data_IF_318171964285
#
_entry.id   IF_318171964285
#
_cell.length_a   1.000
_cell.length_b   1.000
_cell.length_c   1.000
_cell.angle_alpha   90.00
_cell.angle_beta   90.00
_cell.angle_gamma   90.00
#
_symmetry.space_group_name_H-M   'P 1'
#
loop_
_entity.id
_entity.type
_entity.pdbx_description
1 polymer ?
#
# COMPACT_ATOMS: atom_id res chain seq x y z
N UNK A 1 -28.39 37.89 -0.17
CA UNK A 1 -28.60 36.78 1.15
C UNK A 1 -28.80 35.57 1.20
N UNK A 2 -29.08 35.09 -0.07
CA UNK A 2 -29.06 33.25 -0.52
C UNK A 2 -28.03 33.02 -0.77
N UNK A 3 -26.94 33.19 -1.53
CA UNK A 3 -25.85 32.63 -2.05
C UNK A 3 -25.02 32.48 -0.66
N UNK A 4 -25.01 33.24 0.19
CA UNK A 4 -23.81 32.87 1.27
C UNK A 4 -24.42 31.81 2.36
N UNK A 5 -25.56 32.05 2.69
CA UNK A 5 -26.15 30.49 3.46
C UNK A 5 -26.44 29.38 2.68
N UNK A 6 -26.10 29.12 1.20
CA UNK A 6 -25.34 27.51 0.58
C UNK A 6 -24.58 27.56 0.49
N UNK A 7 -23.08 28.31 0.41
CA UNK A 7 -22.15 28.39 0.54
C UNK A 7 -21.75 27.69 1.56
N UNK A 8 -22.55 28.48 2.84
CA UNK A 8 -21.72 27.47 4.40
C UNK A 8 -22.55 26.20 4.41
N UNK A 9 -23.60 25.96 3.79
CA UNK A 9 -23.93 24.33 4.16
C UNK A 9 -22.84 23.62 3.39
N UNK A 10 -22.82 23.87 2.16
CA UNK A 10 -21.95 22.85 1.27
C UNK A 10 -20.68 22.92 1.90
N UNK A 11 -19.90 23.86 2.57
CA UNK A 11 -18.69 24.01 3.11
C UNK A 11 -18.70 22.50 4.56
N UNK A 12 -19.64 23.41 5.28
CA UNK A 12 -20.09 22.15 6.43
C UNK A 12 -20.28 20.77 6.03
N UNK A 13 -21.03 20.29 4.63
CA UNK A 13 -20.96 19.21 4.68
C UNK A 13 -19.72 18.75 4.22
N UNK A 14 -19.20 19.34 3.30
CA UNK A 14 -17.92 18.83 3.42
C UNK A 14 -16.43 18.20 4.02
N UNK A 15 -16.73 19.36 5.00
CA UNK A 15 -15.70 19.31 6.12
C UNK A 15 -16.60 18.37 7.13
N UNK A 16 -17.47 18.21 7.26
CA UNK A 16 -18.56 17.11 8.25
C UNK A 16 -18.26 15.67 8.10
N UNK A 17 -18.04 15.39 6.74
CA UNK A 17 -17.72 14.53 5.83
C UNK A 17 -16.46 14.41 5.98
N UNK A 18 -15.81 14.86 5.84
CA UNK A 18 -14.09 14.53 6.00
C UNK A 18 -14.05 14.55 7.76
N UNK A 19 -14.84 14.60 8.36
CA UNK A 19 -14.19 14.80 10.02
C UNK A 19 -14.99 13.43 10.02
N UNK A 20 -15.73 13.06 9.74
CA UNK A 20 -16.85 11.54 10.24
C UNK A 20 -16.02 10.90 9.70
N UNK A 21 -15.57 10.76 8.44
CA UNK A 21 -14.29 9.75 8.44
C UNK A 21 -13.32 9.47 8.73
N UNK A 22 -12.68 10.65 9.18
CA UNK A 22 -11.15 10.28 9.90
C UNK A 22 -11.38 10.12 11.69
N UNK A 23 -12.86 11.18 12.28
CA UNK A 23 -13.12 10.16 13.27
C UNK A 23 -13.42 8.91 13.35
N UNK A 24 -14.23 8.24 12.89
CA UNK A 24 -14.39 6.34 12.28
C UNK A 24 -13.52 5.88 12.06
N UNK A 25 -12.04 6.09 11.74
CA UNK A 25 -11.29 5.82 11.26
C UNK A 25 -10.19 5.68 12.29
N UNK A 26 -10.36 6.62 13.20
CA UNK A 26 -9.66 6.97 14.85
C UNK A 26 -10.08 6.09 16.04
N UNK A 27 -11.48 6.57 15.90
CA UNK A 27 -12.42 5.23 16.80
C UNK A 27 -12.73 3.57 16.69
N UNK A 28 -11.52 3.51 15.02
CA UNK A 28 -11.67 2.17 15.20
C UNK A 28 -10.34 1.41 15.60
N UNK A 29 -9.75 2.05 16.39
CA UNK A 29 -8.37 1.98 17.25
C UNK A 29 -8.54 1.45 18.63
N UNK A 30 -9.84 2.04 19.49
CA UNK A 30 -10.56 1.49 20.28
C UNK A 30 -11.34 0.60 20.71
N UNK A 31 -11.91 -0.12 19.35
CA UNK A 31 -12.90 -1.46 19.04
C UNK A 31 -12.16 -2.63 19.50
N UNK A 32 -12.19 -3.53 20.37
CA UNK A 32 -11.49 -4.57 20.54
C UNK A 32 -11.89 -5.59 20.01
N UNK A 33 -13.21 -5.49 18.87
CA UNK A 33 -13.87 -6.74 17.96
C UNK A 33 -13.51 -6.28 16.64
N UNK A 34 -12.56 -6.98 15.66
CA UNK A 34 -12.35 -7.33 14.65
C UNK A 34 -13.70 -6.56 13.64
N UNK A 35 -14.74 -7.30 13.67
CA UNK A 35 -16.03 -7.34 12.88
C UNK A 35 -17.06 -6.05 13.78
N UNK A 36 -16.58 -5.87 14.89
CA UNK A 36 -17.47 -4.28 14.95
C UNK A 36 -16.37 -3.00 14.45
N UNK A 37 -15.05 -2.85 14.58
CA UNK A 37 -14.15 -2.48 13.80
C UNK A 37 -14.53 -1.87 12.67
N UNK A 38 -14.59 -3.07 11.83
CA UNK A 38 -14.73 -3.34 9.95
C UNK A 38 -15.76 -2.67 10.15
N UNK A 39 -17.03 -3.16 10.77
CA UNK A 39 -18.92 -2.39 10.63
C UNK A 39 -18.51 -0.97 10.70
N UNK A 40 -17.70 -0.07 11.85
CA UNK A 40 -17.78 0.74 12.31
C UNK A 40 -16.95 2.00 11.29
N UNK A 41 -15.92 1.43 10.36
CA UNK A 41 -14.87 1.93 9.40
C UNK A 41 -15.93 1.99 8.22
N UNK A 42 -15.95 1.15 7.62
CA UNK A 42 -16.92 1.46 6.43
C UNK A 42 -17.86 1.94 6.27
N UNK A 43 -19.07 2.04 7.52
CA UNK A 43 -20.14 2.92 8.23
C UNK A 43 -19.40 4.20 8.11
N UNK A 44 -18.67 4.89 8.82
CA UNK A 44 -18.04 6.19 8.83
C UNK A 44 -17.60 6.97 7.47
N UNK A 45 -16.96 5.56 6.76
CA UNK A 45 -16.63 6.59 5.37
C UNK A 45 -17.96 6.18 4.17
N UNK A 46 -18.91 5.14 4.17
CA UNK A 46 -19.97 5.76 3.22
C UNK A 46 -20.55 6.64 3.76
N UNK A 47 -21.06 7.22 4.78
CA UNK A 47 -21.64 8.22 5.63
C UNK A 47 -20.74 10.01 4.77
N UNK A 48 -18.99 9.60 5.12
CA UNK A 48 -18.30 10.30 5.27
C UNK A 48 -18.34 10.67 3.23
N UNK A 49 -17.99 9.85 2.65
CA UNK A 49 -18.30 9.88 0.85
C UNK A 49 -19.52 10.53 0.30
N UNK A 50 -20.87 9.76 1.22
CA UNK A 50 -22.08 10.56 0.67
C UNK A 50 -22.21 12.05 1.30
N UNK A 51 -22.08 12.87 2.49
CA UNK A 51 -21.36 14.15 2.79
C UNK A 51 -21.03 14.88 2.19
N UNK A 52 -19.58 14.31 1.59
CA UNK A 52 -18.57 14.63 0.73
C UNK A 52 -19.18 14.93 -0.83
N UNK A 53 -20.15 14.16 -1.40
CA UNK A 53 -20.69 13.84 -2.48
C UNK A 53 -21.64 14.89 -2.68
N UNK A 54 -22.52 15.07 -1.69
CA UNK A 54 -23.84 15.97 -1.86
C UNK A 54 -23.17 17.27 -1.19
N UNK A 55 -22.31 17.83 -0.61
CA UNK A 55 -21.39 19.05 -0.88
C UNK A 55 -21.22 19.18 -2.36
N UNK A 56 -21.51 18.72 -3.06
CA UNK A 56 -20.18 18.69 -4.71
C UNK A 56 -21.88 18.47 -5.79
N UNK A 57 -22.66 18.31 -5.28
CA UNK A 57 -23.56 17.98 -6.51
C UNK A 57 -24.15 19.19 -6.98
N UNK A 58 -23.97 20.66 -6.57
CA UNK A 58 -24.15 21.82 -6.66
C UNK A 58 -23.38 22.38 -8.12
N UNK A 59 -22.44 21.50 -8.31
CA UNK A 59 -21.55 21.56 -9.16
C UNK A 59 -21.51 20.35 -10.23
N UNK A 60 -22.50 19.40 -10.02
CA UNK A 60 -23.10 18.96 -11.50
C UNK A 60 -22.91 17.85 -10.80
N UNK A 61 -23.14 16.43 -11.49
CA UNK A 61 -22.99 14.57 -10.57
C UNK A 61 -21.90 14.25 -11.01
N UNK A 62 -21.42 14.76 -12.41
CA UNK A 62 -19.86 14.17 -12.53
C UNK A 62 -18.64 14.65 -10.98
N UNK A 63 -18.99 15.60 -11.06
CA UNK A 63 -18.11 15.84 -9.47
C UNK A 63 -18.49 15.18 -8.22
N UNK A 64 -19.87 15.33 -7.97
CA UNK A 64 -20.07 14.16 -7.30
C UNK A 64 -19.46 12.74 -7.12
N UNK A 65 -19.87 12.45 -8.48
CA UNK A 65 -19.62 11.05 -9.00
C UNK A 65 -17.53 11.10 -8.58
N UNK A 66 -16.73 12.05 -8.85
CA UNK A 66 -15.73 11.64 -8.64
C UNK A 66 -15.34 11.99 -7.51
N UNK A 67 -15.86 12.86 -6.65
CA UNK A 67 -15.57 12.88 -5.00
C UNK A 67 -15.87 11.97 -4.25
N UNK A 68 -17.28 11.08 -4.53
CA UNK A 68 -17.11 9.55 -3.85
C UNK A 68 -16.31 8.69 -4.29
N UNK A 69 -15.92 8.51 -5.47
CA UNK A 69 -15.06 7.80 -5.87
C UNK A 69 -13.81 7.53 -5.12
N UNK A 70 -13.03 8.93 -5.22
CA UNK A 70 -12.33 9.26 -4.87
C UNK A 70 -11.93 8.77 -2.92
N UNK A 71 -13.12 9.26 -2.73
CA UNK A 71 -13.28 8.84 -1.47
C UNK A 71 -13.19 7.17 -0.92
N UNK A 72 -13.87 6.84 -1.35
CA UNK A 72 -13.90 5.35 -1.47
C UNK A 72 -12.84 4.74 -1.64
N UNK A 73 -11.77 4.94 -2.81
CA UNK A 73 -10.59 4.54 -3.42
C UNK A 73 -9.82 4.77 -1.78
N UNK A 74 -9.80 6.34 -1.57
CA UNK A 74 -8.76 6.51 -0.42
C UNK A 74 -9.03 5.26 0.67
N UNK A 75 -10.78 5.24 1.05
CA UNK A 75 -10.89 4.57 2.15
C UNK A 75 -10.17 2.72 1.45
N UNK A 76 -10.57 2.31 0.65
CA UNK A 76 -10.15 0.88 0.17
C UNK A 76 -8.44 1.21 0.73
N UNK A 77 -8.08 1.65 -0.08
CA UNK A 77 -5.86 1.96 -0.01
C UNK A 77 -5.72 1.98 1.32
N UNK A 78 -6.42 2.99 2.09
CA UNK A 78 -5.65 2.50 3.55
C UNK A 78 -6.46 1.16 4.25
N UNK A 79 -7.62 0.97 4.07
CA UNK A 79 -8.24 -0.16 4.80
C UNK A 79 -6.90 -1.78 4.33
N UNK A 80 -6.37 -1.65 3.50
CA UNK A 80 -5.83 -2.17 2.57
C UNK A 80 -4.59 -2.38 3.64
N UNK A 81 -3.86 -0.91 2.98
CA UNK A 81 -2.07 -0.79 3.96
C UNK A 81 -2.24 -0.95 5.19
N UNK A 82 -3.00 -0.84 6.04
CA UNK A 82 -3.45 -0.42 7.76
C UNK A 82 -4.11 -1.42 8.15
N UNK A 83 -4.81 -2.24 8.04
CA UNK A 83 -6.07 -2.54 8.75
C UNK A 83 -6.47 -4.31 7.71
N UNK A 84 -7.18 -5.23 8.57
CA UNK A 84 -7.59 -6.15 8.43
C UNK A 84 -9.08 -6.20 7.81
N UNK A 85 -9.46 -5.10 7.15
CA UNK A 85 -10.36 -4.65 7.13
C UNK A 85 -11.46 -4.63 5.76
N UNK A 86 -10.93 -5.45 4.87
CA UNK A 86 -10.76 -5.49 3.10
C UNK A 86 -10.83 -7.16 3.57
N UNK A 87 -12.81 -7.81 3.35
CA UNK A 87 -12.83 -8.97 3.46
C UNK A 87 -12.95 -9.28 1.97
N UNK A 88 -12.11 -10.57 1.69
CA UNK A 88 -12.98 -10.86 0.20
C UNK A 88 -13.85 -12.32 0.59
N UNK A 89 -15.20 -12.56 0.72
CA UNK A 89 -15.18 -14.30 1.05
C UNK A 89 -15.05 -14.40 2.02
N UNK A 90 -14.03 -15.73 2.39
CA UNK A 90 -13.72 -15.62 4.08
C UNK A 90 -12.63 -15.38 3.93
N UNK A 91 -11.43 -15.01 2.89
CA UNK A 91 -10.52 -14.55 2.93
C UNK A 91 -10.43 -13.12 3.09
N UNK A 92 -9.09 -12.43 4.49
CA UNK A 92 -8.78 -11.11 4.40
C UNK A 92 -7.31 -10.37 3.52
N UNK A 93 -7.92 -9.70 2.94
CA UNK A 93 -6.98 -9.34 2.03
C UNK A 93 -6.01 -8.17 2.26
N UNK A 94 -5.24 -8.09 2.82
CA UNK A 94 -4.58 -7.02 3.59
C UNK A 94 -3.05 -6.47 2.92
N UNK A 95 -2.23 -5.60 3.06
CA UNK A 95 -0.67 -5.80 2.58
C UNK A 95 0.15 -5.90 3.38
N UNK A 96 -0.24 -6.69 5.10
CA UNK A 96 0.69 -7.34 5.91
C UNK A 96 0.93 -8.69 5.74
N UNK A 97 1.47 -9.39 6.14
CA UNK A 97 1.37 -10.68 6.52
C UNK A 97 0.57 -11.36 8.32
N UNK A 98 0.53 -10.19 9.01
CA UNK A 98 -0.26 -10.13 10.33
C UNK A 98 -1.65 -9.61 10.02
N UNK A 99 -1.53 -8.91 8.85
CA UNK A 99 -3.15 -8.44 9.10
C UNK A 99 -3.98 -9.17 7.92
N UNK A 100 -3.25 -9.95 7.38
CA UNK A 100 -4.52 -11.09 6.32
C UNK A 100 -4.60 -12.18 7.10
N UNK A 101 -4.54 -12.30 8.37
CA UNK A 101 -5.13 -13.81 9.44
C UNK A 101 -6.27 -13.85 9.43
N UNK A 102 -6.83 -14.87 9.40
CA UNK A 102 -8.61 -15.54 9.45
C UNK A 102 -8.94 -14.34 11.14
N UNK A 103 -9.98 -14.18 10.57
CA UNK A 103 -11.05 -13.67 11.84
C UNK A 103 -10.86 -14.70 13.38
N UNK A 104 -10.79 -14.38 14.87
CA UNK A 104 -11.45 -15.17 15.45
C UNK A 104 -12.52 -15.81 15.27
N UNK A 105 -12.49 -16.53 16.13
CA UNK A 105 -13.53 -17.92 15.69
C UNK A 105 -14.81 -17.33 16.68
N UNK A 106 -16.00 -18.04 16.83
CA UNK A 106 -16.80 -16.70 17.20
C UNK A 106 -17.11 -17.02 19.02
N UNK A 107 -16.62 -18.04 19.07
CA UNK A 107 -15.55 -18.43 20.90
C UNK A 107 -14.49 -18.02 21.20
N UNK A 108 -13.81 -16.98 20.38
CA UNK A 108 -13.16 -16.31 21.17
C UNK A 108 -12.05 -16.86 20.75
N UNK A 109 -11.26 -18.45 20.07
CA UNK A 109 -10.46 -19.11 19.93
C UNK A 109 -9.70 -18.52 18.88
N UNK A 110 -8.47 -17.62 18.81
CA UNK A 110 -7.74 -17.74 17.29
C UNK A 110 -7.37 -18.93 16.13
N UNK A 111 -7.87 -18.58 14.89
CA UNK A 111 -7.53 -19.44 13.94
C UNK A 111 -6.12 -19.56 13.64
N UNK A 112 -5.87 -21.57 13.68
CA UNK A 112 -4.15 -21.54 13.56
C UNK A 112 -3.43 -20.11 12.61
N UNK A 113 -2.23 -20.29 12.85
CA UNK A 113 -1.61 -19.22 11.96
C UNK A 113 -1.41 -19.74 10.69
N UNK A 114 -1.36 -19.21 9.22
CA UNK A 114 -0.75 -19.66 8.44
C UNK A 114 0.41 -19.99 8.46
N UNK A 115 0.73 -20.67 7.15
CA UNK A 115 2.93 -20.92 7.67
C UNK A 115 2.95 -19.80 6.56
N UNK A 116 4.11 -19.09 7.00
CA UNK A 116 4.57 -17.68 6.52
C UNK A 116 5.35 -18.23 5.25
N UNK A 117 4.88 -17.11 4.61
CA UNK A 117 5.33 -16.94 2.91
C UNK A 117 7.22 -17.34 3.54
N UNK A 118 7.75 -18.45 2.37
CA UNK A 118 9.21 -18.64 2.97
C UNK A 118 10.17 -17.17 2.36
N UNK A 119 9.52 -16.66 1.00
CA UNK A 119 9.87 -15.77 0.25
C UNK A 119 9.30 -14.18 1.45
N UNK A 120 9.24 -14.34 2.38
CA UNK A 120 8.60 -12.51 3.06
C UNK A 120 9.84 -11.73 3.43
N UNK A 121 9.94 -10.92 3.94
CA UNK A 121 10.53 -9.89 4.04
C UNK A 121 10.21 -10.03 5.85
N UNK A 122 11.19 -10.46 6.73
CA UNK A 122 11.22 -10.66 8.27
C UNK A 122 9.39 -10.89 8.82
N UNK A 123 8.81 -11.87 7.94
CA UNK A 123 7.79 -12.38 7.95
C UNK A 123 6.76 -11.32 8.42
N UNK A 124 6.83 -10.40 7.66
CA UNK A 124 5.75 -9.23 7.60
C UNK A 124 5.39 -9.03 6.31
N UNK A 125 6.14 -8.91 5.26
CA UNK A 125 5.63 -8.60 3.78
C UNK A 125 6.02 -9.62 2.70
N UNK A 126 5.28 -10.19 2.31
CA UNK A 126 5.78 -10.95 0.91
C UNK A 126 6.58 -10.54 -0.46
N UNK A 127 7.18 -11.02 -0.91
CA UNK A 127 8.07 -10.32 -1.59
C UNK A 127 7.36 -9.41 -2.61
N UNK A 128 6.67 -10.30 -3.20
CA UNK A 128 5.65 -9.79 -4.49
C UNK A 128 4.55 -8.59 -3.96
N UNK A 129 4.28 -8.33 -3.20
CA UNK A 129 3.84 -7.11 -2.51
C UNK A 129 5.36 -5.79 -2.13
N UNK A 130 6.05 -6.48 -1.73
CA UNK A 130 7.10 -5.00 -1.55
C UNK A 130 7.48 -4.71 -2.90
N UNK A 131 8.06 -6.02 -4.10
CA UNK A 131 8.10 -5.35 -5.33
C UNK A 131 7.27 -4.32 -6.17
N UNK A 132 5.83 -4.92 -6.09
CA UNK A 132 5.12 -3.92 -6.24
C UNK A 132 4.76 -2.59 -6.12
N UNK A 133 5.41 -2.41 -4.77
CA UNK A 133 5.31 -0.88 -3.67
C UNK A 133 6.67 -0.10 -4.42
N UNK A 134 7.76 -0.90 -4.21
CA UNK A 134 8.40 -0.32 -4.88
C UNK A 134 8.54 -0.24 -6.48
N UNK A 135 7.58 -0.57 -7.11
CA UNK A 135 7.07 -0.29 -8.49
C UNK A 135 6.31 0.79 -8.48
N UNK A 136 5.26 1.11 -7.74
CA UNK A 136 4.41 2.24 -7.77
C UNK A 136 5.13 3.43 -7.18
N UNK A 137 6.14 3.36 -6.20
CA UNK A 137 6.80 4.42 -5.72
C UNK A 137 7.74 5.14 -6.95
N UNK A 138 8.72 4.32 -7.50
CA UNK A 138 9.59 4.14 -8.71
C UNK A 138 8.73 5.02 -9.84
N UNK A 139 6.98 4.08 -10.12
CA UNK A 139 6.48 4.94 -11.08
C UNK A 139 6.17 6.90 -10.66
N UNK A 140 5.50 6.44 -9.28
CA UNK A 140 5.29 7.96 -8.54
C UNK A 140 6.00 9.10 -8.86
N UNK A 141 7.45 8.51 -8.39
CA UNK A 141 8.68 9.88 -8.69
C UNK A 141 9.01 9.85 -10.30
N UNK A 142 9.30 9.00 -10.88
CA UNK A 142 9.45 9.40 -12.05
C UNK A 142 8.70 10.18 -13.35
N UNK A 143 7.39 9.98 -13.01
CA UNK A 143 6.21 11.03 -13.22
C UNK A 143 6.09 12.10 -12.67
N UNK A 144 6.80 12.57 -11.41
CA UNK A 144 7.09 13.62 -10.31
C UNK A 144 8.24 14.43 -10.97
N UNK A 145 9.09 13.56 -11.94
CA UNK A 145 10.37 13.98 -12.34
C UNK A 145 9.81 14.44 -13.83
N UNK A 146 8.91 14.16 -14.44
CA UNK A 146 8.51 14.44 -15.55
C UNK A 146 7.55 15.71 -15.70
N UNK A 147 6.77 15.67 -14.56
CA UNK A 147 5.70 16.53 -14.41
C UNK A 147 5.93 17.94 -13.80
N UNK A 148 7.38 18.09 -12.99
CA UNK A 148 7.74 18.53 -12.47
C UNK A 148 9.19 19.33 -12.33
N UNK A 149 9.65 18.59 -13.30
CA UNK A 149 11.29 18.46 -13.30
C UNK A 149 12.26 18.21 -12.19
N UNK A 150 13.29 18.26 -12.40
CA UNK A 150 14.41 18.32 -11.54
C UNK A 150 14.86 19.25 -10.84
N UNK A 151 13.40 19.59 -9.32
CA UNK A 151 14.24 20.26 -8.87
C UNK A 151 14.59 19.15 -7.33
N UNK A 152 14.97 20.20 -6.57
CA UNK A 152 15.55 19.34 -5.15
C UNK A 152 14.15 18.79 -4.26
N UNK A 153 12.87 18.81 -4.99
CA UNK A 153 12.02 18.01 -4.14
C UNK A 153 11.84 16.06 -5.05
N UNK A 154 11.97 16.71 -5.85
CA UNK A 154 11.80 15.46 -6.80
C UNK A 154 13.19 14.67 -7.14
N UNK A 155 14.85 15.34 -7.03
CA UNK A 155 15.90 15.06 -6.62
C UNK A 155 15.70 14.01 -5.03
N UNK A 156 15.57 14.44 -4.46
CA UNK A 156 15.18 13.75 -2.86
C UNK A 156 14.35 12.57 -2.91
N UNK A 157 13.01 12.73 -3.26
CA UNK A 157 12.27 11.58 -3.47
C UNK A 157 12.97 10.42 -4.64
N UNK A 158 13.66 10.89 -5.46
CA UNK A 158 14.68 10.01 -6.38
C UNK A 158 15.88 9.29 -5.78
N UNK A 159 16.53 9.83 -5.00
CA UNK A 159 17.45 9.22 -3.96
C UNK A 159 17.21 8.50 -3.06
N UNK A 160 15.42 9.16 -2.07
CA UNK A 160 15.24 8.25 -1.24
C UNK A 160 14.91 6.77 -1.82
N UNK A 161 14.07 6.79 -3.13
CA UNK A 161 13.86 5.65 -4.13
C UNK A 161 15.16 4.29 -3.96
N UNK A 162 15.97 5.21 -4.79
CA UNK A 162 17.34 4.75 -5.10
C UNK A 162 18.15 4.17 -3.29
N UNK A 163 17.95 4.91 -2.38
CA UNK A 163 18.32 3.78 -1.35
C UNK A 163 17.24 2.96 -0.37
N UNK A 164 15.66 3.12 -0.97
CA UNK A 164 15.27 1.72 -0.52
C UNK A 164 15.72 0.83 -1.47
N UNK A 165 15.94 1.21 -2.83
CA UNK A 165 16.16 -0.63 -3.86
C UNK A 165 17.26 -0.85 -3.23
N UNK A 166 18.44 -0.13 -3.06
CA UNK A 166 19.76 -0.76 -2.49
C UNK A 166 19.68 -1.48 -1.41
N UNK A 167 18.67 -1.09 0.06
CA UNK A 167 18.51 -1.48 1.04
C UNK A 167 17.69 -2.94 1.23
N UNK A 168 16.92 -2.84 0.14
CA UNK A 168 16.55 -3.96 -0.30
C UNK A 168 18.06 -5.49 -0.69
N UNK A 169 18.15 -4.57 -1.99
CA UNK A 169 19.42 -5.30 -2.66
C UNK A 169 20.47 -6.24 -1.59
N UNK A 170 20.72 -4.66 -0.38
CA UNK A 170 21.65 -5.49 0.70
C UNK A 170 21.05 -6.67 1.52
N UNK A 171 19.74 -6.80 1.82
CA UNK A 171 18.81 -7.78 2.45
C UNK A 171 18.47 -9.03 1.54
N UNK A 172 18.25 -8.66 0.62
CA UNK A 172 18.08 -10.14 -0.21
C UNK A 172 19.92 -11.01 -0.68
N UNK A 173 20.66 -10.26 -0.27
CA UNK A 173 21.69 -11.14 -1.00
C UNK A 173 22.67 -11.82 0.61
N UNK A 174 21.82 -10.37 1.75
CA UNK A 174 22.79 -10.67 3.22
C UNK A 174 21.53 -12.49 3.73
N UNK A 175 20.13 -12.61 3.34
CA UNK A 175 19.80 -13.55 3.25
C UNK A 175 19.50 -14.59 2.20
N UNK A 176 21.07 -14.84 1.59
CA UNK A 176 21.25 -15.79 0.47
C UNK A 176 19.68 -15.50 -0.39
N UNK A 177 19.05 -15.02 -0.98
CA UNK A 177 18.16 -15.28 -1.75
C UNK A 177 18.13 -14.88 -2.83
N UNK A 178 18.09 -15.28 -4.18
CA UNK A 178 18.59 -14.87 -5.59
C UNK A 178 17.47 -13.79 -6.06
N UNK A 179 18.38 -13.03 -7.27
CA UNK A 179 18.45 -11.85 -7.26
C UNK A 179 16.16 -11.31 -7.49
N UNK A 180 15.99 -10.09 -6.70
CA UNK A 180 14.29 -9.66 -6.61
C UNK A 180 13.71 -10.73 -6.08
N UNK A 181 14.40 -11.67 -5.25
CA UNK A 181 13.99 -12.86 -4.59
C UNK A 181 12.88 -13.60 -5.63
N UNK A 182 13.28 -13.60 -7.63
CA UNK A 182 12.68 -14.15 -8.35
C UNK A 182 11.58 -13.32 -8.84
N UNK A 183 11.15 -12.27 -8.19
CA UNK A 183 10.00 -11.03 -8.85
C UNK A 183 10.70 -10.59 -9.94
N UNK A 184 10.98 -11.28 -11.15
CA UNK A 184 11.12 -10.21 -12.52
C UNK A 184 10.53 -9.75 -12.90
N UNK A 185 9.13 -10.04 -13.07
CA UNK A 185 8.39 -9.41 -13.99
C UNK A 185 7.78 -7.85 -12.90
N UNK A 186 8.11 -7.82 -12.10
CA UNK A 186 8.35 -6.58 -11.13
C UNK A 186 9.33 -5.52 -11.24
N UNK A 187 10.59 -6.09 -11.02
CA UNK A 187 12.09 -6.14 -11.62
C UNK A 187 12.06 -4.89 -12.82
N UNK A 188 11.62 -5.96 -13.76
CA UNK A 188 11.25 -5.10 -15.75
C UNK A 188 10.90 -4.13 -15.52
N UNK A 189 9.93 -4.69 -14.85
CA UNK A 189 8.91 -2.97 -14.55
C UNK A 189 9.13 -1.97 -14.00
N UNK A 190 10.12 -2.21 -12.48
CA UNK A 190 10.73 -1.18 -12.18
C UNK A 190 11.86 -0.75 -13.02
N UNK A 191 12.71 -1.45 -13.78
CA UNK A 191 13.31 -1.14 -14.45
C UNK A 191 13.33 0.28 -15.66
N UNK A 192 11.99 -0.57 -16.39
CA UNK A 192 11.17 0.52 -17.26
C UNK A 192 10.72 1.80 -16.24
N UNK A 193 10.25 1.77 -15.10
CA UNK A 193 9.61 3.02 -15.03
C UNK A 193 10.49 4.19 -14.32
N UNK A 194 11.83 3.20 -14.23
CA UNK A 194 12.72 3.82 -13.86
C UNK A 194 14.03 5.26 -14.52
N UNK A 195 13.16 4.88 -16.09
CA UNK A 195 14.01 5.55 -17.39
C UNK A 195 14.28 7.27 -16.81
N UNK A 196 12.97 7.74 -16.35
CA UNK A 196 13.36 9.34 -15.83
C UNK A 196 13.74 9.80 -14.93
N UNK A 197 14.65 8.21 -14.04
CA UNK A 197 15.71 8.84 -13.02
C UNK A 197 16.81 8.00 -13.18
N UNK A 198 16.87 8.38 -14.60
CA UNK A 198 18.44 7.47 -15.03
C UNK A 198 19.04 5.87 -14.57
N UNK A 199 17.78 4.97 -14.90
CA UNK A 199 17.84 3.75 -14.09
C UNK A 199 18.57 3.73 -12.54
N UNK A 200 18.84 4.75 -11.86
CA UNK A 200 19.09 5.16 -10.46
C UNK A 200 18.57 4.23 -9.42
N UNK A 201 17.48 3.73 -9.28
CA UNK A 201 16.81 2.77 -8.54
C UNK A 201 17.31 1.46 -8.56
N UNK A 202 16.98 0.61 -10.17
CA UNK A 202 17.63 -0.55 -10.23
C UNK A 202 19.10 -0.67 -10.30
N UNK A 203 20.00 0.10 -10.47
CA UNK A 203 21.67 0.42 -10.41
C UNK A 203 21.53 -0.23 -9.05
N UNK A 204 21.06 1.05 -8.20
CA UNK A 204 21.82 0.51 -6.61
C UNK A 204 21.43 -0.15 -5.90
N UNK A 205 20.24 -1.26 -6.41
CA UNK A 205 19.74 -2.09 -6.09
C UNK A 205 20.68 -2.93 -6.41
N UNK A 206 21.13 -3.66 -7.34
CA UNK A 206 21.81 -4.44 -8.08
C UNK A 206 23.22 -4.36 -7.56
N UNK A 207 23.90 -2.89 -7.36
CA UNK A 207 24.99 -2.49 -6.58
C UNK A 207 25.22 -2.91 -5.49
N UNK A 208 24.44 -2.78 -4.47
CA UNK A 208 24.22 -3.48 -3.09
C UNK A 208 24.04 -4.79 -3.15
N UNK A 209 23.35 -5.32 -4.20
CA UNK A 209 23.29 -6.76 -4.02
C UNK A 209 23.96 -7.65 -4.16
N UNK A 210 25.15 -6.74 -4.99
CA UNK A 210 26.47 -7.53 -5.46
C UNK A 210 27.66 -7.25 -4.26
N UNK A 211 27.46 -6.02 -3.48
CA UNK A 211 28.49 -5.65 -2.91
C UNK A 211 28.12 -6.66 -1.45
N UNK A 212 27.12 -7.05 -1.00
CA UNK A 212 26.75 -7.83 -0.14
C UNK A 212 27.00 -9.52 -0.22
N UNK A 213 27.47 -9.79 -1.57
CA UNK A 213 28.17 -11.05 -2.15
C UNK A 213 26.61 -12.25 -2.32
N UNK A 214 25.79 -11.28 -3.13
CA UNK A 214 25.16 -11.88 -4.07
C UNK A 214 25.40 -12.54 -5.37
N UNK A 215 24.53 -13.56 -5.74
CA UNK A 215 25.18 -14.26 -6.51
C UNK A 215 24.02 -14.73 -7.53
N UNK A 216 24.03 -14.63 -8.81
CA UNK A 216 23.41 -15.59 -9.18
C UNK A 216 22.62 -17.31 -9.20
N UNK A 217 23.37 -17.75 -8.90
CA UNK A 217 23.61 -19.19 -8.17
C UNK A 217 22.14 -19.67 -7.81
N UNK A 218 21.56 -20.59 -8.84
CA UNK A 218 20.38 -21.12 -8.57
C UNK A 218 20.87 -22.33 -7.83
N UNK A 219 20.26 -21.98 -6.17
CA UNK A 219 21.04 -23.39 -5.28
C UNK A 219 20.25 -24.47 -5.63
N UNK A 220 20.34 -25.08 -6.33
CA UNK A 220 19.76 -26.32 -6.54
C UNK A 220 20.10 -27.42 -5.60
N UNK A 221 19.22 -27.30 -4.67
CA UNK A 221 19.33 -28.48 -3.30
C UNK A 221 18.96 -29.70 -3.59
N UNK A 222 19.52 -30.01 -4.22
CA UNK A 222 20.06 -31.75 -4.16
C UNK A 222 19.04 -32.25 -2.58
N UNK A 223 17.71 -32.47 -3.08
CA UNK A 223 17.41 -33.95 -2.74
C UNK A 223 17.79 -35.24 -2.76
N UNK A 224 18.88 -34.99 -2.38
CA UNK A 224 19.79 -36.46 -2.67
C UNK A 224 20.82 -36.58 -0.90
N UNK A 225 20.39 -36.44 -0.19
CA UNK A 225 21.23 -37.14 0.90
C UNK A 225 20.25 -37.17 2.35
N UNK A 226 19.60 -38.43 2.32
CA UNK A 226 19.28 -38.97 3.47
C UNK A 226 18.99 -39.96 3.31
N UNK A 227 19.69 -41.09 3.05
CA UNK A 227 20.07 -42.72 3.61
C UNK A 227 18.21 -43.88 3.11
#
# INVERSE_FOLDING_TARGET
MTNDTALTIYELLFFGGVAIGLIGMLATAFVRKVRHARRLYWCSWLAAGTLMALATLDRGLASACLVAVAAGAFALMYAYLRTPYVKLGDRIVAYTIPDSRPDPLENGSEPPAAPVPPDSYNNYLTAAKLWWTLVVMTCAVGYAGIALGLTAATIGLGAFTAVMCALIGLMDARQGFSPARRQFVQFCVLVIASFPMFLIPPLAYLAAYWAAGGSFQLTYRSEDDTD
#
